data_IF_220510411742
#
_entry.id   IF_220510411742
#
_cell.length_a   1.000
_cell.length_b   1.000
_cell.length_c   1.000
_cell.angle_alpha   90.00
_cell.angle_beta   90.00
_cell.angle_gamma   90.00
#
_symmetry.space_group_name_H-M   'P 1'
#
loop_
_entity.id
_entity.type
_entity.pdbx_description
1 polymer ?
#
# COMPACT_ATOMS: atom_id res chain seq x y z
N UNK A 1 -13.49 -5.89 9.34
CA UNK A 1 -12.56 -5.39 8.71
C UNK A 1 -12.22 -3.84 8.78
N UNK A 2 -11.00 -3.69 8.63
CA UNK A 2 -10.41 -2.33 8.54
C UNK A 2 -9.60 -2.17 7.23
N UNK A 3 -10.25 -0.39 7.07
CA UNK A 3 -9.46 0.22 5.82
C UNK A 3 -8.20 1.14 6.61
N UNK A 4 -7.04 0.96 5.94
CA UNK A 4 -6.03 1.78 6.16
C UNK A 4 -6.08 3.30 6.07
N UNK A 5 -6.52 3.25 4.63
CA UNK A 5 -6.92 5.09 3.85
C UNK A 5 -7.98 5.38 4.41
N UNK A 6 -8.66 4.67 4.96
CA UNK A 6 -9.95 5.61 5.92
C UNK A 6 -8.96 5.81 7.06
N UNK A 7 -8.59 5.15 7.75
CA UNK A 7 -8.00 5.27 9.21
C UNK A 7 -6.63 6.48 9.32
N UNK A 8 -6.19 6.30 7.96
CA UNK A 8 -5.17 7.49 8.13
C UNK A 8 -5.74 8.60 7.35
N UNK A 9 -6.92 8.51 6.84
CA UNK A 9 -7.42 10.05 6.37
C UNK A 9 -8.68 10.61 7.57
N UNK A 10 -8.36 9.48 8.79
CA UNK A 10 -9.57 9.82 9.50
C UNK A 10 -11.11 10.01 9.43
N UNK A 11 -11.00 8.84 8.06
CA UNK A 11 -12.49 8.77 8.00
C UNK A 11 -13.14 10.07 6.80
N UNK A 12 -12.07 10.37 6.07
CA UNK A 12 -12.18 11.90 5.58
C UNK A 12 -12.19 13.13 6.00
N UNK A 13 -11.74 12.97 7.39
CA UNK A 13 -11.84 14.41 8.06
C UNK A 13 -10.26 15.49 7.45
N UNK A 14 -9.37 14.47 7.16
CA UNK A 14 -8.42 15.04 6.15
C UNK A 14 -8.79 15.17 5.08
N UNK A 15 -8.11 16.20 4.26
CA UNK A 15 -8.49 16.17 2.94
C UNK A 15 -7.53 15.88 1.88
N UNK A 16 -6.18 15.45 2.78
CA UNK A 16 -5.30 14.83 1.81
C UNK A 16 -5.21 13.47 2.01
N UNK A 17 -5.41 12.77 1.04
CA UNK A 17 -5.74 11.47 0.49
C UNK A 17 -4.09 10.71 -0.22
N UNK A 18 -3.42 10.02 0.72
CA UNK A 18 -2.12 10.35 0.42
C UNK A 18 -2.23 8.04 -0.92
N UNK A 19 -1.38 7.84 -1.95
CA UNK A 19 -1.24 6.84 -2.14
C UNK A 19 -0.45 5.92 -1.04
N UNK A 20 -0.63 4.63 -1.60
CA UNK A 20 0.46 3.41 -0.72
C UNK A 20 2.13 3.86 -0.69
N UNK A 21 2.51 4.01 -1.36
CA UNK A 21 3.68 4.24 -2.22
C UNK A 21 4.19 5.76 -1.32
N UNK A 22 3.45 6.44 -1.46
CA UNK A 22 3.50 7.96 -0.17
C UNK A 22 3.62 7.44 1.59
N UNK A 23 3.10 6.83 1.19
CA UNK A 23 3.04 6.23 3.14
C UNK A 23 4.44 4.99 2.92
N UNK A 24 4.72 4.31 2.44
CA UNK A 24 5.52 3.25 2.08
C UNK A 24 7.12 4.27 2.50
N UNK A 25 6.89 4.57 1.64
CA UNK A 25 8.01 6.23 1.58
C UNK A 25 8.43 7.21 2.59
N UNK A 26 7.03 7.35 3.48
CA UNK A 26 7.23 8.56 4.65
C UNK A 26 7.49 7.15 5.72
N UNK A 27 7.31 5.93 5.97
CA UNK A 27 7.63 5.44 7.12
C UNK A 27 8.78 4.40 7.08
N UNK A 28 9.75 4.08 5.69
CA UNK A 28 10.82 3.63 5.04
C UNK A 28 10.58 2.44 5.09
N UNK A 29 9.27 1.55 4.59
CA UNK A 29 8.59 0.51 4.18
C UNK A 29 8.98 0.38 2.59
N UNK A 30 9.35 -0.90 2.03
CA UNK A 30 10.20 -1.10 0.93
C UNK A 30 8.63 -0.84 0.08
N UNK A 31 8.69 -0.18 -0.99
CA UNK A 31 7.48 -0.05 -1.93
C UNK A 31 7.31 -0.83 -2.71
N UNK A 32 5.94 -1.34 -3.24
CA UNK A 32 5.81 -2.56 -4.23
C UNK A 32 6.42 -1.71 -5.80
N UNK A 33 6.28 -0.79 -6.05
CA UNK A 33 6.85 0.11 -7.06
C UNK A 33 8.53 0.05 -7.13
N UNK A 34 9.26 -0.31 -6.27
CA UNK A 34 10.62 -0.23 -6.37
C UNK A 34 10.76 -1.31 -7.24
N UNK A 35 10.43 -2.55 -7.58
CA UNK A 35 10.21 -3.66 -8.23
C UNK A 35 10.03 -3.35 -9.61
N UNK A 36 9.71 -2.04 -10.05
CA UNK A 36 9.78 -1.86 -11.62
C UNK A 36 8.06 -1.51 -12.24
N UNK A 37 7.50 -2.61 -11.64
CA UNK A 37 5.80 -2.68 -12.19
C UNK A 37 4.97 -1.43 -11.71
N UNK A 38 4.43 -0.92 -12.19
CA UNK A 38 3.43 0.38 -12.03
C UNK A 38 1.68 -0.35 -12.55
N UNK A 39 1.07 -0.14 -11.85
CA UNK A 39 -0.52 -0.43 -11.68
C UNK A 39 -0.72 0.26 -13.89
N UNK A 40 0.06 1.08 -14.22
CA UNK A 40 0.08 1.56 -15.71
C UNK A 40 0.18 0.28 -16.74
N UNK A 41 1.04 -0.59 -16.02
CA UNK A 41 1.80 -0.92 -16.56
C UNK A 41 0.57 -2.98 -17.46
N UNK A 42 -0.33 -3.16 -16.23
CA UNK A 42 -0.70 -4.14 -15.45
C UNK A 42 -1.19 -4.40 -16.91
N UNK A 43 -2.11 -3.76 -17.91
CA UNK A 43 -2.46 -4.11 -18.63
C UNK A 43 -1.86 -4.96 -19.89
N UNK A 44 -0.74 -4.27 -20.11
CA UNK A 44 0.50 -4.65 -20.68
C UNK A 44 0.95 -6.11 -20.70
N UNK A 45 1.36 -6.01 -19.72
CA UNK A 45 2.01 -7.25 -18.74
C UNK A 45 0.75 -8.09 -19.02
N UNK A 46 -0.78 -7.91 -19.04
CA UNK A 46 -1.46 -9.56 -18.38
C UNK A 46 -1.62 -9.69 -20.32
N UNK A 47 -1.39 -8.73 -21.15
CA UNK A 47 -1.61 -9.09 -22.61
C UNK A 47 -0.28 -9.92 -23.11
N UNK A 48 0.54 -9.56 -22.75
CA UNK A 48 1.83 -10.35 -22.80
C UNK A 48 1.80 -11.28 -22.00
N UNK A 49 1.39 -12.28 -21.15
CA UNK A 49 0.70 -13.65 -20.75
C UNK A 49 1.96 -13.46 -19.18
N UNK A 50 2.49 -12.19 -18.99
CA UNK A 50 3.37 -12.23 -17.95
C UNK A 50 2.63 -12.32 -16.56
N UNK A 51 1.88 -13.13 -15.93
CA UNK A 51 0.58 -13.32 -15.05
C UNK A 51 1.54 -13.41 -13.22
N UNK A 52 2.68 -13.89 -13.91
CA UNK A 52 3.36 -14.61 -12.62
C UNK A 52 3.94 -12.95 -11.93
N UNK A 53 4.49 -11.90 -13.03
CA UNK A 53 4.96 -10.93 -12.15
C UNK A 53 4.28 -9.56 -11.91
N UNK A 54 2.79 -10.07 -12.77
CA UNK A 54 1.67 -9.50 -12.22
C UNK A 54 1.34 -10.07 -10.28
N UNK A 55 1.18 -10.92 -10.06
CA UNK A 55 0.98 -11.91 -8.52
C UNK A 55 2.12 -11.15 -7.73
N UNK A 56 3.83 -11.36 -8.29
CA UNK A 56 4.53 -10.82 -7.47
C UNK A 56 4.35 -9.37 -6.89
N UNK A 57 3.88 -8.41 -7.81
CA UNK A 57 3.32 -7.26 -7.62
C UNK A 57 2.25 -7.35 -7.02
N UNK A 58 1.02 -7.40 -6.95
CA UNK A 58 0.14 -7.84 -5.79
C UNK A 58 0.85 -8.24 -4.89
N UNK A 59 1.38 -9.20 -4.46
CA UNK A 59 1.95 -9.61 -3.25
C UNK A 59 3.01 -8.75 -2.57
N UNK A 60 3.70 -7.72 -3.52
CA UNK A 60 4.10 -6.60 -2.74
C UNK A 60 3.47 -5.64 -2.35
N UNK A 61 2.29 -5.26 -2.86
CA UNK A 61 1.05 -4.60 -2.16
C UNK A 61 0.76 -5.25 -1.04
N UNK A 62 0.18 -6.60 -0.74
CA UNK A 62 -0.06 -6.94 0.63
C UNK A 62 1.10 -6.56 1.87
N UNK A 63 2.47 -6.98 1.09
CA UNK A 63 3.45 -6.83 1.83
C UNK A 63 3.72 -5.75 3.05
N UNK A 64 3.71 -4.48 2.15
CA UNK A 64 3.50 -3.34 2.04
C UNK A 64 2.55 -2.49 3.09
N UNK A 65 1.29 -3.25 2.91
CA UNK A 65 0.03 -3.03 3.33
C UNK A 65 0.13 -3.40 5.14
N UNK A 66 0.89 -4.91 5.13
CA UNK A 66 0.37 -5.36 6.67
C UNK A 66 1.24 -4.82 7.15
N UNK A 67 2.79 -4.29 6.85
CA UNK A 67 3.98 -3.48 7.51
C UNK A 67 3.20 -2.00 7.51
N UNK A 68 2.71 -0.96 6.67
CA UNK A 68 1.50 -0.33 7.37
C UNK A 68 0.58 -0.50 8.62
N UNK A 69 -0.40 -1.45 8.18
CA UNK A 69 -0.78 -1.87 9.75
C UNK A 69 -0.33 -1.78 10.38
N UNK A 70 1.14 -2.35 10.72
CA UNK A 70 1.39 -2.46 12.05
C UNK A 70 2.04 -1.44 12.36
N UNK A 71 2.33 -0.47 11.95
CA UNK A 71 3.20 1.06 12.03
C UNK A 71 1.83 1.30 12.59
N UNK A 72 0.70 1.63 11.92
CA UNK A 72 -0.56 2.31 12.74
C UNK A 72 -1.30 1.76 13.75
N UNK A 73 -1.20 0.53 14.11
CA UNK A 73 -1.70 -0.50 15.18
C UNK A 73 -0.61 -0.32 16.30
N UNK A 74 0.63 0.31 15.95
CA UNK A 74 1.33 0.32 17.39
C UNK A 74 2.09 1.68 17.95
N UNK A 75 2.03 2.63 16.62
CA UNK A 75 1.93 4.43 16.78
C UNK A 75 0.76 5.37 16.52
N UNK A 76 -0.19 5.05 15.87
CA UNK A 76 -1.30 5.86 15.31
C UNK A 76 -2.66 5.32 16.08
N UNK A 77 -3.18 4.26 15.95
CA UNK A 77 -4.13 3.59 16.93
C UNK A 77 -3.98 4.10 18.31
N UNK A 78 -4.24 5.33 18.75
CA UNK A 78 -4.96 5.94 20.16
C UNK A 78 -5.56 4.61 20.82
N UNK A 79 -6.51 4.43 20.81
CA UNK A 79 -7.53 3.09 21.38
C UNK A 79 -6.84 1.90 21.93
N UNK A 80 -5.35 1.58 21.81
CA UNK A 80 -4.74 0.95 22.33
C UNK A 80 -3.97 1.01 23.59
N UNK A 81 -4.13 2.45 23.62
CA UNK A 81 -3.39 3.10 24.95
C UNK A 81 -4.78 3.34 25.95
#
# INVERSE_FOLDING_TARGET
HIDLLDQLTFYGASRRRFSLDMWCRTFGIKSPKEDGITGYEVKDIFKAGRYLDIAKYCVGDLKATAELLSIWENFINFSNR
#
